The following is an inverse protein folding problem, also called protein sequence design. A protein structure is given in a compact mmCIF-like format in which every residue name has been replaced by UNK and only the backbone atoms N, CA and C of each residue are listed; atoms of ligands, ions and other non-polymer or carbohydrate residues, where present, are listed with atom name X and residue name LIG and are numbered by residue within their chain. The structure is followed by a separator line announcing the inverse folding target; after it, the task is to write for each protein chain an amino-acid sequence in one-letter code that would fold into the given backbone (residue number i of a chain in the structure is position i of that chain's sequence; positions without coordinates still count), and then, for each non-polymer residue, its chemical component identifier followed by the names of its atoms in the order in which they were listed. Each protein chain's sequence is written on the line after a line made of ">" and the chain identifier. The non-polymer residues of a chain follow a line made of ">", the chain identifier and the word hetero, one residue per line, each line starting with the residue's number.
data_IF_614975081551
#
_entry.id   IF_614975081551
#
_cell.length_a   1.000
_cell.length_b   1.000
_cell.length_c   1.000
_cell.angle_alpha   90.00
_cell.angle_beta   90.00
_cell.angle_gamma   90.00
#
_symmetry.space_group_name_H-M   'P 1'
#
loop_
_entity.id
_entity.type
_entity.pdbx_description
1 polymer ?
#
# COMPACT_ATOMS: atom_id res chain seq x y z
N UNK A 1 24.43 -41.58 2.75
CA UNK A 1 24.10 -41.16 3.99
C UNK A 1 24.49 -39.44 3.80
N UNK A 2 25.39 -38.92 3.13
CA UNK A 2 26.22 -37.77 3.24
C UNK A 2 25.05 -36.59 2.46
N UNK A 3 24.31 -37.21 0.99
CA UNK A 3 23.88 -36.80 0.27
C UNK A 3 22.31 -36.41 0.84
N UNK A 4 21.75 -36.92 1.62
CA UNK A 4 20.40 -36.85 2.34
C UNK A 4 20.77 -35.45 3.55
N UNK A 5 21.82 -36.00 4.06
CA UNK A 5 22.22 -34.77 4.93
C UNK A 5 22.13 -33.07 4.58
N UNK A 6 22.75 -33.31 3.14
CA UNK A 6 22.79 -31.51 2.55
C UNK A 6 21.71 -31.28 2.13
N UNK A 7 20.91 -32.40 1.39
CA UNK A 7 19.48 -32.13 1.28
C UNK A 7 18.59 -31.04 2.17
N UNK A 8 18.44 -31.93 3.32
CA UNK A 8 17.77 -31.83 4.79
C UNK A 8 18.41 -30.16 5.02
N UNK A 9 19.30 -30.09 4.92
CA UNK A 9 20.09 -28.67 5.47
C UNK A 9 19.88 -27.68 4.35
N UNK A 10 20.08 -27.75 3.24
CA UNK A 10 19.59 -26.99 2.27
C UNK A 10 17.85 -26.47 2.05
N UNK A 11 17.02 -27.51 2.39
CA UNK A 11 15.38 -27.03 2.68
C UNK A 11 15.00 -26.63 4.21
N UNK A 12 15.92 -26.63 5.15
CA UNK A 12 15.53 -25.56 6.02
C UNK A 12 16.13 -24.17 6.03
N UNK A 13 17.67 -24.24 5.22
CA UNK A 13 17.99 -23.14 4.47
C UNK A 13 16.62 -21.93 3.89
N UNK A 14 16.21 -22.71 2.64
CA UNK A 14 15.42 -22.04 1.91
C UNK A 14 13.92 -21.84 2.50
N UNK A 15 13.60 -22.70 3.59
CA UNK A 15 12.16 -22.13 4.56
C UNK A 15 12.72 -21.08 5.15
N UNK A 16 14.15 -20.94 5.84
CA UNK A 16 14.07 -19.64 6.64
C UNK A 16 13.92 -18.42 6.11
N UNK A 17 14.49 -18.21 4.88
CA UNK A 17 14.71 -17.57 3.76
C UNK A 17 13.24 -16.88 3.68
N UNK A 18 12.32 -18.01 3.39
CA UNK A 18 11.25 -17.83 2.43
C UNK A 18 10.34 -16.66 3.52
N UNK A 19 10.16 -17.07 5.31
CA UNK A 19 9.86 -16.72 6.19
C UNK A 19 9.59 -15.20 6.46
N UNK A 20 10.71 -14.66 5.65
CA UNK A 20 11.09 -13.47 5.99
C UNK A 20 10.26 -12.41 5.33
N UNK A 21 9.74 -12.92 3.72
CA UNK A 21 8.98 -12.09 2.65
C UNK A 21 7.70 -11.85 3.09
N UNK A 22 7.05 -12.77 4.55
CA UNK A 22 5.51 -13.04 4.59
C UNK A 22 5.10 -11.95 5.93
N UNK A 23 6.16 -11.17 6.04
CA UNK A 23 5.28 -9.78 7.14
C UNK A 23 4.19 -9.51 6.71
N UNK A 24 3.24 -9.19 7.33
CA UNK A 24 1.98 -8.81 7.33
C UNK A 24 2.58 -6.76 6.98
N UNK A 25 1.70 -6.69 6.35
CA UNK A 25 1.17 -4.82 5.76
C UNK A 25 1.00 -4.55 7.15
N UNK A 26 1.65 -3.38 7.73
CA UNK A 26 1.21 -3.06 8.56
C UNK A 26 0.74 -1.66 8.30
N UNK A 27 0.74 -1.00 7.58
CA UNK A 27 0.19 -0.17 6.63
C UNK A 27 -0.63 -0.46 5.19
N UNK A 28 -1.59 0.39 4.78
CA UNK A 28 -2.12 0.18 3.65
C UNK A 28 -2.30 1.77 2.96
N UNK A 29 -2.78 1.98 2.05
CA UNK A 29 -3.07 3.30 1.44
C UNK A 29 -4.33 3.56 1.20
N UNK A 30 -4.90 4.36 1.28
CA UNK A 30 -6.08 5.04 1.00
C UNK A 30 -6.41 5.93 0.88
N UNK A 31 -7.55 6.31 0.14
CA UNK A 31 -7.48 7.73 -0.64
C UNK A 31 -8.01 8.99 0.10
N UNK A 32 -7.12 9.84 0.21
CA UNK A 32 -7.03 11.43 0.95
C UNK A 32 -8.18 12.12 0.67
N UNK A 33 -9.13 12.26 1.76
CA UNK A 33 -10.46 12.55 1.35
C UNK A 33 -10.27 14.22 1.25
N UNK A 34 -9.02 14.89 2.61
CA UNK A 34 -8.55 15.96 2.53
C UNK A 34 -7.90 17.01 1.39
N UNK A 35 -7.44 16.30 0.09
CA UNK A 35 -6.87 16.61 -0.87
C UNK A 35 -7.70 16.18 -2.05
N UNK A 36 -8.17 15.26 -1.82
CA UNK A 36 -9.58 14.93 -3.09
C UNK A 36 -10.89 16.16 -3.28
N UNK A 37 -10.93 16.58 -2.13
CA UNK A 37 -12.08 17.71 -2.16
C UNK A 37 -10.90 19.06 -2.43
N UNK A 38 -11.59 19.35 -3.88
CA UNK A 38 -11.57 20.80 -4.14
C UNK A 38 -11.17 22.15 -3.38
N UNK A 39 -9.79 22.51 -3.23
CA UNK A 39 -9.61 23.20 -2.27
C UNK A 39 -10.80 24.49 -2.13
N UNK A 40 -10.83 25.03 -1.11
CA UNK A 40 -11.81 26.26 -0.95
C UNK A 40 -11.79 27.38 -1.24
N UNK A 41 -10.28 26.96 -1.58
CA UNK A 41 -9.58 28.82 -1.94
C UNK A 41 -9.31 29.11 -3.24
N UNK A 42 -9.45 28.27 -4.00
CA UNK A 42 -9.77 28.04 -5.77
C UNK A 42 -10.57 29.39 -6.13
N UNK A 43 -9.92 30.17 -5.99
CA UNK A 43 -10.66 31.69 -6.82
C UNK A 43 -11.64 31.56 -7.91
N UNK A 44 -11.39 30.57 -8.53
CA UNK A 44 -12.11 30.81 -9.98
C UNK A 44 -13.68 30.87 -9.67
N UNK A 45 -13.99 32.20 -9.39
CA UNK A 45 -15.20 32.27 -9.57
C UNK A 45 -15.95 32.36 -11.15
N UNK A 46 -15.63 31.62 -11.90
CA UNK A 46 -16.44 30.83 -12.90
C UNK A 46 -17.61 29.98 -12.58
N UNK A 47 -18.96 30.78 -13.80
CA UNK A 47 -20.17 30.34 -13.40
C UNK A 47 -20.04 29.13 -14.11
N UNK A 48 -19.36 28.01 -14.47
CA UNK A 48 -19.09 26.94 -15.14
C UNK A 48 -18.29 25.86 -13.93
N UNK A 49 -19.42 24.87 -13.42
CA UNK A 49 -19.35 23.99 -12.40
C UNK A 49 -18.34 22.96 -13.04
N UNK A 50 -17.04 23.32 -13.14
CA UNK A 50 -16.23 22.42 -13.53
C UNK A 50 -15.77 20.84 -12.95
N UNK A 51 -16.28 19.54 -13.71
CA UNK A 51 -16.25 18.53 -13.16
C UNK A 51 -14.85 18.11 -12.66
N UNK A 52 -13.93 17.78 -11.62
CA UNK A 52 -12.98 16.98 -11.71
C UNK A 52 -13.08 15.94 -11.45
N UNK A 53 -12.64 15.18 -12.03
CA UNK A 53 -11.83 13.59 -12.16
C UNK A 53 -10.55 13.31 -12.04
N UNK A 54 -10.11 12.62 -10.53
CA UNK A 54 -9.12 12.16 -10.30
C UNK A 54 -8.81 11.12 -11.60
N UNK A 55 -7.93 10.66 -12.08
CA UNK A 55 -7.16 9.42 -12.84
C UNK A 55 -6.54 9.09 -12.00
N UNK A 56 -5.31 10.04 -11.08
CA UNK A 56 -4.91 9.17 -9.98
C UNK A 56 -5.16 10.07 -8.56
N UNK A 57 -5.90 9.60 -7.19
CA UNK A 57 -6.23 10.18 -6.35
C UNK A 57 -5.29 10.35 -5.78
N UNK A 58 -4.93 11.60 -4.70
CA UNK A 58 -4.01 11.49 -3.42
C UNK A 58 -4.14 10.70 -2.57
N UNK A 59 -3.12 10.10 -2.11
CA UNK A 59 -3.12 8.82 -1.12
C UNK A 59 -2.63 9.30 -0.03
N UNK A 60 -3.19 8.58 1.15
CA UNK A 60 -2.80 8.46 2.42
C UNK A 60 -2.59 7.17 2.65
N UNK A 61 -1.58 6.78 3.36
CA UNK A 61 -1.06 6.24 4.48
C UNK A 61 -1.62 5.63 5.69
N UNK A 62 -2.04 4.84 6.17
CA UNK A 62 -3.11 4.27 7.21
C UNK A 62 -2.69 3.10 7.97
N UNK A 63 -2.54 2.41 8.70
CA UNK A 63 -2.39 1.54 9.83
C UNK A 63 -3.81 0.34 8.94
N UNK A 64 -3.09 -0.92 8.84
CA UNK A 64 -4.19 -1.61 8.08
C UNK A 64 -5.39 -1.81 9.21
N UNK A 65 -5.35 -2.13 10.32
CA UNK A 65 -6.49 -2.05 11.43
C UNK A 65 -7.05 -0.75 11.18
N UNK A 66 -7.24 0.36 10.38
CA UNK A 66 -7.93 1.51 10.45
C UNK A 66 -8.06 2.15 9.06
N UNK A 67 -7.94 0.96 8.09
CA UNK A 67 -8.86 0.96 6.54
C UNK A 67 -10.48 0.77 7.06
N UNK A 68 -11.15 1.82 6.46
CA UNK A 68 -12.79 1.54 6.56
C UNK A 68 -13.41 0.22 5.56
#
# INVERSE_FOLDING_TARGET
>A
MKTKIFSVVAALLLASIAGCSTAPAKYTYVVDPDLTEQANSLTRTSSHTGHVVWVNPPMKRVPVNQQP
#
